data_IF_665783006237
#
_entry.id   IF_665783006237
#
_cell.length_a   1.000
_cell.length_b   1.000
_cell.length_c   1.000
_cell.angle_alpha   90.00
_cell.angle_beta   90.00
_cell.angle_gamma   90.00
#
_symmetry.space_group_name_H-M   'P 1'
#
loop_
_entity.id
_entity.type
_entity.pdbx_description
1 polymer ?
#
# COMPACT_ATOMS: atom_id res chain seq x y z
N UNK A 1 19.04 32.33 -18.08
CA UNK A 1 19.00 31.71 -19.09
C UNK A 1 19.73 30.86 -20.06
N UNK A 2 21.20 30.71 -18.96
CA UNK A 2 21.83 29.83 -19.50
C UNK A 2 22.13 28.52 -19.44
N UNK A 3 21.00 27.80 -18.44
CA UNK A 3 20.19 26.75 -17.68
C UNK A 3 19.59 26.14 -18.72
N UNK A 4 18.66 26.48 -19.51
CA UNK A 4 17.48 26.06 -20.32
C UNK A 4 18.40 25.36 -22.12
N UNK A 5 19.49 26.04 -21.87
CA UNK A 5 20.33 25.87 -23.34
C UNK A 5 21.19 24.34 -22.74
N UNK A 6 21.79 24.16 -22.06
CA UNK A 6 22.54 22.74 -21.37
C UNK A 6 21.04 21.58 -21.68
N UNK A 7 20.11 21.55 -21.05
CA UNK A 7 19.36 21.16 -21.36
C UNK A 7 18.50 20.46 -22.48
N UNK A 8 18.13 21.76 -23.49
CA UNK A 8 18.29 21.41 -24.73
C UNK A 8 19.18 20.22 -25.93
N UNK A 9 20.72 20.55 -25.17
CA UNK A 9 21.96 19.81 -25.54
C UNK A 9 21.73 18.32 -25.47
N UNK A 10 21.91 18.22 -24.11
CA UNK A 10 21.46 16.48 -23.27
C UNK A 10 20.43 16.19 -24.26
N UNK A 11 19.30 16.96 -24.17
CA UNK A 11 17.85 16.17 -24.89
C UNK A 11 18.26 15.76 -26.93
N UNK A 12 19.41 16.16 -27.42
CA UNK A 12 19.75 16.17 -28.63
C UNK A 12 20.80 14.73 -28.64
N UNK A 13 21.76 14.86 -28.03
CA UNK A 13 22.50 14.08 -27.79
C UNK A 13 22.11 12.39 -27.37
N UNK A 14 20.93 12.69 -26.62
CA UNK A 14 20.24 11.22 -26.29
C UNK A 14 19.26 10.57 -27.79
N UNK A 15 18.79 11.65 -28.66
CA UNK A 15 18.67 11.57 -29.87
C UNK A 15 19.49 10.68 -31.04
N UNK A 16 20.51 11.12 -30.72
CA UNK A 16 21.81 10.45 -31.93
C UNK A 16 22.42 8.99 -31.82
N UNK A 17 22.38 9.03 -30.09
CA UNK A 17 22.91 8.10 -30.13
C UNK A 17 21.73 6.56 -30.12
N UNK A 18 20.28 6.96 -30.11
CA UNK A 18 19.11 6.14 -30.71
C UNK A 18 19.38 5.68 -32.21
N UNK A 19 19.66 6.72 -32.64
CA UNK A 19 19.70 6.51 -34.36
C UNK A 19 21.09 5.83 -34.70
N UNK A 20 22.19 5.31 -33.76
CA UNK A 20 23.89 4.68 -34.13
C UNK A 20 23.58 3.37 -33.63
N UNK A 21 23.07 2.99 -32.97
CA UNK A 21 22.41 2.03 -32.81
C UNK A 21 21.67 0.70 -33.75
N UNK A 22 21.31 1.92 -34.57
CA UNK A 22 20.54 1.03 -35.83
C UNK A 22 21.21 1.16 -37.73
N UNK A 23 22.79 1.42 -37.23
CA UNK A 23 23.19 1.46 -38.20
C UNK A 23 24.70 0.80 -38.23
N UNK A 24 24.67 0.08 -37.35
CA UNK A 24 25.94 -0.92 -36.82
C UNK A 24 26.01 -2.43 -37.53
N UNK A 25 25.28 -2.55 -37.52
CA UNK A 25 24.53 -4.28 -37.96
C UNK A 25 24.47 -4.09 -39.78
N UNK A 26 25.28 -3.38 -40.57
CA UNK A 26 25.36 -4.11 -42.00
C UNK A 26 26.87 -4.26 -42.41
N UNK A 27 27.56 -5.22 -42.39
CA UNK A 27 28.95 -5.20 -42.74
C UNK A 27 29.53 -6.26 -42.44
N UNK A 28 29.88 -7.72 -43.45
CA UNK A 28 30.94 -8.58 -44.17
C UNK A 28 30.78 -9.67 -43.09
N UNK A 29 30.96 -10.89 -42.91
CA UNK A 29 31.41 -11.51 -44.60
C UNK A 29 30.56 -12.85 -44.39
N UNK A 30 30.60 -13.63 -45.81
CA UNK A 30 30.75 -15.22 -46.03
C UNK A 30 29.93 -15.87 -45.46
N UNK A 31 29.07 -16.53 -46.41
CA UNK A 31 28.02 -17.90 -46.89
C UNK A 31 28.37 -19.41 -46.64
N UNK A 32 27.44 -20.03 -45.95
CA UNK A 32 27.47 -21.62 -46.46
C UNK A 32 26.56 -21.83 -47.21
N UNK A 33 26.86 -22.23 -48.32
CA UNK A 33 26.15 -23.76 -49.10
C UNK A 33 25.44 -25.01 -47.99
N UNK A 34 24.48 -25.26 -48.56
CA UNK A 34 23.33 -26.28 -47.34
C UNK A 34 23.20 -27.64 -47.15
N UNK A 35 23.01 -28.03 -46.18
CA UNK A 35 22.25 -29.05 -45.65
C UNK A 35 22.90 -30.55 -45.25
N UNK A 36 22.49 -31.28 -44.49
CA UNK A 36 21.42 -32.09 -43.36
C UNK A 36 22.30 -33.39 -42.76
N UNK A 37 21.17 -34.12 -41.90
CA UNK A 37 21.40 -34.08 -40.54
C UNK A 37 21.51 -35.21 -40.24
N UNK A 38 22.25 -35.60 -38.81
CA UNK A 38 21.88 -36.93 -37.97
C UNK A 38 22.58 -36.49 -36.18
N UNK A 39 21.90 -36.64 -35.24
CA UNK A 39 22.82 -36.94 -33.90
C UNK A 39 22.09 -36.28 -32.71
N UNK A 40 21.00 -37.33 -32.28
CA UNK A 40 20.39 -37.21 -31.34
C UNK A 40 21.35 -37.42 -30.19
N UNK A 41 21.19 -36.72 -28.54
CA UNK A 41 22.11 -37.39 -27.29
C UNK A 41 21.25 -36.80 -26.55
N UNK A 42 20.66 -37.14 -25.62
CA UNK A 42 19.73 -36.61 -24.28
C UNK A 42 20.52 -37.54 -23.13
N UNK A 43 21.02 -37.76 -21.74
CA UNK A 43 20.90 -36.09 -20.89
C UNK A 43 21.78 -36.22 -20.07
N UNK A 44 21.87 -35.23 -19.09
CA UNK A 44 22.42 -35.33 -17.72
C UNK A 44 22.27 -33.84 -17.12
N UNK A 45 21.10 -34.05 -15.86
CA UNK A 45 20.96 -33.66 -14.81
C UNK A 45 21.62 -32.18 -14.03
N UNK A 46 20.94 -31.44 -12.83
CA UNK A 46 21.05 -30.06 -12.25
C UNK A 46 21.86 -29.80 -11.15
N UNK A 47 22.30 -28.50 -11.56
CA UNK A 47 23.55 -28.18 -10.50
C UNK A 47 23.02 -27.79 -9.39
N UNK A 48 23.70 -27.82 -8.11
CA UNK A 48 23.00 -27.74 -6.40
C UNK A 48 23.15 -26.25 -5.92
N UNK A 49 22.71 -25.63 -5.13
CA UNK A 49 22.41 -24.66 -4.83
C UNK A 49 23.92 -24.06 -3.71
N UNK A 50 24.21 -22.45 -4.19
CA UNK A 50 25.55 -21.97 -3.83
C UNK A 50 25.53 -21.42 -2.16
N UNK A 51 25.74 -21.59 -1.10
CA UNK A 51 26.12 -21.13 0.08
C UNK A 51 26.65 -19.67 0.21
N UNK A 52 25.97 -19.47 2.02
CA UNK A 52 25.90 -18.03 1.65
C UNK A 52 27.45 -17.10 1.82
N UNK A 53 26.97 -15.92 1.93
CA UNK A 53 28.17 -14.90 2.09
C UNK A 53 28.50 -13.98 2.93
N UNK A 54 29.23 -14.38 4.58
CA UNK A 54 29.52 -13.28 5.25
C UNK A 54 29.90 -12.25 4.87
N UNK A 55 29.97 -10.72 5.61
CA UNK A 55 30.68 -9.83 5.24
C UNK A 55 31.80 -9.30 5.13
N UNK A 56 32.81 -8.62 4.50
CA UNK A 56 33.95 -7.82 4.41
C UNK A 56 34.04 -6.80 3.20
N UNK A 57 34.84 -5.63 3.32
CA UNK A 57 34.95 -4.68 2.59
C UNK A 57 35.67 -4.96 0.87
N UNK A 58 35.85 -6.04 0.91
CA UNK A 58 36.03 -6.64 -0.73
C UNK A 58 35.10 -6.75 -1.61
N UNK A 59 33.66 -6.56 -1.06
CA UNK A 59 32.56 -6.65 -1.82
C UNK A 59 32.51 -5.93 -2.60
N UNK A 60 32.61 -4.35 -3.38
CA UNK A 60 32.50 -3.28 -3.88
C UNK A 60 33.85 -3.36 -4.78
N UNK A 61 34.70 -3.82 -4.74
CA UNK A 61 35.76 -4.08 -5.50
C UNK A 61 35.49 -5.60 -6.42
N UNK A 62 34.69 -6.30 -6.18
CA UNK A 62 34.62 -7.52 -6.54
C UNK A 62 33.03 -6.83 -7.46
N UNK A 63 32.24 -6.26 -7.25
CA UNK A 63 31.62 -5.72 -7.76
C UNK A 63 31.73 -5.05 -9.16
N UNK A 64 32.31 -4.31 -9.04
CA UNK A 64 32.67 -3.29 -10.06
C UNK A 64 33.65 -4.03 -10.82
N UNK A 65 34.52 -5.11 -10.76
CA UNK A 65 35.12 -5.39 -11.57
C UNK A 65 34.15 -6.86 -12.08
N UNK A 66 33.10 -7.38 -11.82
CA UNK A 66 32.26 -8.16 -12.37
C UNK A 66 30.65 -6.91 -13.74
N UNK A 67 30.79 -5.92 -12.77
CA UNK A 67 29.94 -5.04 -14.13
C UNK A 67 30.74 -4.49 -15.22
N UNK A 68 32.09 -4.19 -15.08
CA UNK A 68 33.15 -4.04 -16.09
C UNK A 68 33.57 -5.21 -17.32
N UNK A 69 33.17 -6.57 -16.97
CA UNK A 69 33.22 -7.71 -17.28
C UNK A 69 32.08 -7.72 -18.59
N UNK A 70 30.93 -7.75 -17.66
CA UNK A 70 29.63 -7.45 -17.98
C UNK A 70 29.08 -6.63 -19.32
N UNK A 71 29.55 -5.56 -19.13
CA UNK A 71 29.70 -4.71 -20.20
C UNK A 71 30.47 -4.82 -21.62
N UNK A 72 31.63 -5.86 -21.21
CA UNK A 72 32.50 -6.24 -22.73
C UNK A 72 31.46 -7.37 -23.17
N UNK A 73 31.16 -8.83 -22.54
CA UNK A 73 30.72 -9.80 -23.15
C UNK A 73 28.95 -9.50 -23.16
N UNK A 74 28.73 -7.88 -23.40
CA UNK A 74 26.84 -8.08 -24.21
C UNK A 74 25.81 -8.64 -23.18
N UNK A 75 26.59 -8.81 -22.21
CA UNK A 75 25.54 -9.44 -20.92
C UNK A 75 25.03 -8.33 -19.90
N UNK A 76 25.41 -6.70 -20.06
CA UNK A 76 24.81 -5.99 -19.26
C UNK A 76 23.52 -5.12 -19.28
N UNK A 77 22.76 -5.75 -20.31
CA UNK A 77 21.46 -5.77 -20.16
C UNK A 77 20.89 -6.48 -19.20
N UNK A 78 21.28 -8.27 -18.69
CA UNK A 78 20.86 -8.95 -18.21
C UNK A 78 20.99 -8.41 -16.61
N UNK A 79 22.31 -8.13 -15.95
CA UNK A 79 22.53 -7.38 -15.06
C UNK A 79 22.22 -6.05 -14.42
N UNK A 80 21.98 -4.98 -15.98
CA UNK A 80 20.90 -3.89 -15.50
C UNK A 80 19.90 -4.20 -14.88
N UNK A 81 19.14 -5.13 -15.84
CA UNK A 81 17.51 -5.82 -15.44
C UNK A 81 17.40 -6.57 -13.61
N UNK A 82 18.36 -7.37 -13.44
CA UNK A 82 18.81 -8.06 -12.11
C UNK A 82 18.76 -6.79 -10.87
N UNK A 83 19.66 -5.78 -11.31
CA UNK A 83 19.62 -4.76 -10.67
C UNK A 83 18.57 -3.98 -10.04
N UNK A 84 18.03 -3.97 -11.11
CA UNK A 84 16.96 -2.74 -11.05
C UNK A 84 15.65 -3.44 -10.05
N UNK A 85 15.36 -5.20 -10.82
CA UNK A 85 14.14 -5.46 -10.01
C UNK A 85 15.03 -6.60 -8.30
N UNK A 86 16.13 -6.24 -8.13
CA UNK A 86 16.69 -6.10 -6.41
C UNK A 86 16.25 -4.94 -6.22
N UNK A 87 16.41 -3.69 -6.60
CA UNK A 87 16.06 -2.28 -5.60
C UNK A 87 14.98 -2.46 -6.08
N UNK A 88 13.96 -2.63 -6.74
CA UNK A 88 12.50 -2.94 -6.56
C UNK A 88 12.24 -3.53 -5.55
N UNK A 89 12.81 -4.90 -5.41
CA UNK A 89 11.99 -5.78 -4.33
C UNK A 89 12.48 -4.95 -3.04
N UNK A 90 13.53 -4.46 -2.68
CA UNK A 90 14.05 -4.14 -1.76
C UNK A 90 12.89 -2.70 -1.13
N UNK A 91 12.37 -2.19 -2.29
CA UNK A 91 11.41 -0.93 -1.83
C UNK A 91 10.24 -1.20 -1.51
N UNK A 92 9.61 -2.78 -1.89
CA UNK A 92 8.09 -3.02 -1.87
C UNK A 92 8.63 -3.78 -0.19
N UNK A 93 9.45 -4.53 0.10
CA UNK A 93 9.73 -5.19 1.66
C UNK A 93 9.61 -4.05 2.91
N UNK A 94 10.12 -3.03 2.17
CA UNK A 94 10.25 -1.59 3.60
C UNK A 94 8.93 -1.38 3.63
N UNK A 95 7.97 -0.96 2.62
CA UNK A 95 6.66 -0.64 2.39
C UNK A 95 5.84 -1.69 2.92
N UNK A 96 6.29 -2.64 2.88
CA UNK A 96 5.30 -4.08 3.41
C UNK A 96 5.42 -3.55 4.95
N UNK A 97 6.51 -3.62 5.76
CA UNK A 97 6.63 -3.33 6.65
C UNK A 97 6.05 -1.95 7.49
N UNK A 98 6.06 -1.03 6.98
CA UNK A 98 5.02 0.40 7.15
C UNK A 98 3.81 0.08 7.17
N UNK A 99 2.94 -1.06 6.11
CA UNK A 99 2.26 -1.38 6.29
C UNK A 99 1.82 -2.54 7.29
N UNK A 100 2.08 -2.64 7.46
CA UNK A 100 2.22 -3.79 8.84
C UNK A 100 2.16 -3.00 10.31
N UNK A 101 2.75 -2.25 10.36
CA UNK A 101 3.51 -1.30 11.29
C UNK A 101 1.97 -0.34 11.41
N UNK A 102 1.79 -0.03 10.39
CA UNK A 102 0.38 0.72 10.66
C UNK A 102 -1.03 0.11 11.01
N UNK A 103 -1.12 -0.86 10.28
CA UNK A 103 -2.38 -1.82 10.85
C UNK A 103 -2.14 -2.02 12.68
N UNK A 104 -1.19 -2.27 13.24
CA UNK A 104 -0.52 -2.39 14.82
C UNK A 104 -1.06 -1.24 15.35
N UNK A 105 -0.41 -0.05 14.58
CA UNK A 105 -0.79 0.81 15.78
C UNK A 105 -2.65 1.10 15.48
N UNK A 106 -2.92 0.45 14.46
CA UNK A 106 -4.92 0.70 14.53
C UNK A 106 -5.65 -0.34 15.21
N UNK A 107 -4.73 -1.26 15.77
CA UNK A 107 -5.02 -2.03 16.78
C UNK A 107 -4.58 -1.42 17.91
N UNK A 108 -3.74 -0.78 18.28
CA UNK A 108 -3.70 -0.56 19.71
C UNK A 108 -4.49 0.71 19.95
N UNK A 109 -4.73 1.73 18.56
CA UNK A 109 -5.95 2.68 18.71
C UNK A 109 -6.87 2.02 19.54
N UNK A 110 -7.55 0.90 18.66
CA UNK A 110 -9.05 0.45 19.33
C UNK A 110 -8.89 -0.33 20.44
N UNK A 111 -7.80 -0.46 21.34
CA UNK A 111 -7.39 -1.29 22.52
C UNK A 111 -7.63 -0.46 23.34
N UNK A 112 -6.53 0.96 23.19
CA UNK A 112 -6.46 2.01 23.89
C UNK A 112 -8.05 2.95 23.88
N UNK A 113 -9.25 3.12 22.37
CA UNK A 113 -10.54 3.45 22.96
C UNK A 113 -11.56 3.02 23.47
N UNK A 114 -10.93 1.89 23.77
CA UNK A 114 -11.66 0.61 24.63
C UNK A 114 -11.89 1.15 26.19
N UNK A 115 -11.43 1.58 26.25
CA UNK A 115 -10.67 1.67 28.00
C UNK A 115 -11.61 3.25 28.24
N UNK A 116 -12.16 3.17 29.55
CA UNK A 116 -13.48 3.76 30.23
C UNK A 116 -13.02 5.81 29.82
N UNK A 117 -13.88 6.67 29.33
CA UNK A 117 -13.40 8.16 28.94
C UNK A 117 -13.02 8.63 30.63
N UNK A 118 -12.48 9.79 30.64
CA UNK A 118 -12.16 10.23 32.01
C UNK A 118 -10.92 11.06 32.12
N UNK A 119 -10.44 12.06 33.01
CA UNK A 119 -10.04 13.31 32.51
C UNK A 119 -8.86 12.69 32.69
N UNK A 120 -8.11 11.59 33.21
CA UNK A 120 -6.88 11.03 33.14
C UNK A 120 -6.84 10.52 31.84
N UNK A 121 -7.17 9.52 31.53
CA UNK A 121 -7.48 9.04 29.76
C UNK A 121 -7.37 9.72 28.51
N UNK A 122 -7.93 10.60 28.93
CA UNK A 122 -8.32 11.73 28.28
C UNK A 122 -7.24 12.84 28.12
N UNK A 123 -6.20 13.27 29.39
CA UNK A 123 -5.19 13.80 29.47
C UNK A 123 -4.11 13.09 28.68
N UNK A 124 -3.69 11.98 29.06
CA UNK A 124 -2.69 11.63 28.47
C UNK A 124 -2.77 11.42 26.71
N UNK A 125 -4.09 10.99 26.64
CA UNK A 125 -4.50 10.99 24.60
C UNK A 125 -4.16 12.34 24.64
N UNK A 126 -4.73 13.48 24.72
CA UNK A 126 -4.33 15.17 24.79
C UNK A 126 -2.51 15.20 24.55
N UNK A 127 -2.37 14.65 25.45
CA UNK A 127 -0.39 14.84 25.86
C UNK A 127 -0.06 14.50 24.67
N UNK A 128 -0.17 12.98 23.93
CA UNK A 128 0.00 11.93 23.56
C UNK A 128 0.06 12.34 22.14
N UNK A 129 -0.62 13.59 21.70
CA UNK A 129 -1.33 14.18 20.46
C UNK A 129 -0.40 15.13 19.91
N UNK A 130 0.18 15.90 20.95
CA UNK A 130 1.77 16.46 21.22
C UNK A 130 3.27 15.84 20.85
N UNK A 131 3.08 14.53 20.97
CA UNK A 131 4.47 14.05 20.88
C UNK A 131 4.20 12.99 19.13
N UNK A 132 5.47 12.79 19.20
CA UNK A 132 5.72 11.74 18.05
C UNK A 132 4.57 10.05 18.36
N UNK A 133 4.40 10.34 19.13
CA UNK A 133 3.42 8.97 19.58
C UNK A 133 1.46 9.38 18.95
N UNK A 134 1.38 10.65 18.93
CA UNK A 134 0.14 10.75 17.92
C UNK A 134 -0.27 9.97 17.20
N UNK A 135 0.51 9.57 16.35
CA UNK A 135 -0.31 8.41 15.57
C UNK A 135 -0.53 7.13 15.96
N UNK A 136 -0.28 6.90 17.08
CA UNK A 136 -0.62 5.46 17.99
C UNK A 136 -1.77 6.09 18.31
N UNK A 137 -2.28 6.88 18.53
CA UNK A 137 -3.27 7.54 19.54
C UNK A 137 -4.78 8.05 18.67
N UNK A 138 -4.44 7.92 17.42
CA UNK A 138 -4.92 8.98 16.05
C UNK A 138 -5.45 7.86 15.14
N UNK A 139 -5.43 6.01 15.33
CA UNK A 139 -5.32 5.44 14.11
C UNK A 139 -5.81 6.20 12.55
N UNK A 140 -5.88 7.17 12.33
CA UNK A 140 -6.57 8.05 11.17
C UNK A 140 -5.10 7.83 10.13
N UNK A 141 -4.14 8.80 10.49
CA UNK A 141 -2.66 8.77 10.15
C UNK A 141 -2.63 7.54 9.54
N UNK A 142 -2.59 6.33 9.99
CA UNK A 142 -2.13 4.98 9.69
C UNK A 142 -3.14 4.73 8.75
N UNK A 143 -4.22 4.90 8.64
CA UNK A 143 -5.04 4.35 7.16
C UNK A 143 -4.97 5.57 6.44
N UNK A 144 -4.58 6.83 6.24
CA UNK A 144 -3.98 7.93 5.34
C UNK A 144 -2.84 7.14 4.66
N UNK A 145 -1.92 6.71 5.17
CA UNK A 145 -0.65 5.86 4.69
C UNK A 145 -1.01 4.53 3.93
N UNK A 146 -1.96 3.63 4.43
CA UNK A 146 -2.86 2.89 3.46
C UNK A 146 -3.17 3.24 2.31
N UNK A 147 -3.84 4.58 2.24
CA UNK A 147 -4.39 5.22 0.51
C UNK A 147 -3.59 5.09 0.14
N UNK A 148 -2.17 6.07 0.52
CA UNK A 148 -1.09 6.18 -0.12
C UNK A 148 0.07 5.25 -0.87
N UNK A 149 -0.34 4.35 0.33
CA UNK A 149 0.40 3.08 -0.51
C UNK A 149 -0.23 2.21 -1.48
N UNK A 150 -1.60 1.97 -1.23
CA UNK A 150 -2.03 1.85 -2.38
C UNK A 150 -2.33 2.35 -3.42
N UNK A 151 -2.28 3.86 -3.83
CA UNK A 151 -1.62 4.28 -5.07
C UNK A 151 -0.25 3.86 -5.48
N UNK A 152 0.73 4.57 -4.53
CA UNK A 152 2.05 3.64 -4.91
C UNK A 152 2.11 2.66 -5.82
N UNK A 153 1.89 1.11 -4.83
CA UNK A 153 1.75 0.05 -5.38
C UNK A 153 0.80 -0.17 -6.89
N UNK A 154 -0.33 0.46 -6.68
CA UNK A 154 -1.51 0.02 -8.07
C UNK A 154 -0.40 1.01 -9.21
N UNK A 155 0.00 2.30 -9.04
CA UNK A 155 0.44 2.87 -10.14
C UNK A 155 1.87 2.00 -10.74
N UNK A 156 2.79 1.26 -9.88
CA UNK A 156 4.00 0.42 -10.25
C UNK A 156 3.40 -0.86 -10.84
N UNK A 157 2.19 -1.65 -10.33
CA UNK A 157 1.52 -2.98 -10.92
C UNK A 157 1.16 -2.44 -12.33
N UNK A 158 0.48 -1.41 -12.73
CA UNK A 158 -0.33 -1.04 -13.60
C UNK A 158 1.61 -0.77 -14.56
N UNK A 159 2.22 0.14 -14.52
CA UNK A 159 3.11 0.49 -15.01
C UNK A 159 3.98 -0.31 -15.94
N UNK A 160 3.85 -1.57 -14.81
CA UNK A 160 4.83 -2.77 -15.45
C UNK A 160 4.48 -3.89 -16.27
N UNK A 161 3.21 -3.13 -16.47
CA UNK A 161 2.37 -4.12 -17.54
C UNK A 161 1.78 -3.78 -18.67
N UNK A 162 2.09 -5.28 -19.72
CA UNK A 162 1.80 -4.65 -20.91
C UNK A 162 0.08 -4.36 -20.84
N UNK A 163 -0.88 -3.61 -21.48
CA UNK A 163 -1.71 -3.85 -21.88
C UNK A 163 -3.10 -4.45 -20.72
N UNK A 164 -2.85 -4.15 -19.53
CA UNK A 164 -3.62 -5.08 -19.22
C UNK A 164 -5.36 -4.63 -18.75
N UNK A 165 -5.87 -5.25 -19.49
CA UNK A 165 -7.43 -4.89 -19.86
C UNK A 165 -8.39 -5.10 -18.29
N UNK A 166 -8.95 -3.18 -18.48
CA UNK A 166 -9.97 -2.88 -17.38
C UNK A 166 -10.63 -4.00 -16.16
N UNK A 167 -10.94 -4.75 -17.37
CA UNK A 167 -12.45 -5.90 -16.64
C UNK A 167 -11.16 -6.98 -15.70
N UNK A 168 -10.25 -7.13 -16.26
CA UNK A 168 -9.50 -8.21 -15.82
C UNK A 168 -8.82 -7.52 -14.32
N UNK A 169 -7.88 -6.77 -14.53
CA UNK A 169 -7.51 -6.06 -13.43
C UNK A 169 -9.05 -5.53 -12.43
N UNK A 170 -9.87 -4.83 -12.86
CA UNK A 170 -11.20 -5.50 -11.95
C UNK A 170 -11.21 -6.29 -11.37
N UNK A 171 -11.81 -7.32 -11.53
CA UNK A 171 -11.78 -8.84 -11.14
C UNK A 171 -10.70 -9.30 -10.02
N UNK A 172 -9.56 -8.73 -10.71
CA UNK A 172 -8.49 -9.41 -9.68
C UNK A 172 -8.31 -8.25 -8.04
N UNK A 173 -8.64 -7.11 -8.61
CA UNK A 173 -9.13 -5.89 -7.32
C UNK A 173 -10.13 -6.94 -6.16
N UNK A 174 -11.25 -6.96 -6.74
CA UNK A 174 -12.12 -7.96 -6.20
C UNK A 174 -12.11 -8.77 -5.69
N UNK A 175 -11.28 -10.10 -6.12
CA UNK A 175 -11.06 -11.01 -5.68
C UNK A 175 -10.08 -10.92 -4.65
N UNK A 176 -8.97 -10.03 -4.58
CA UNK A 176 -8.28 -9.56 -3.76
C UNK A 176 -8.49 -9.16 -2.00
N UNK A 177 -9.54 -8.46 -2.12
CA UNK A 177 -9.73 -7.16 -1.36
C UNK A 177 -11.25 -7.91 -0.69
N UNK A 178 -12.15 -7.65 -1.32
CA UNK A 178 -13.71 -8.11 -1.55
C UNK A 178 -13.65 -9.35 -0.55
N UNK A 179 -12.87 -10.58 -1.06
CA UNK A 179 -13.50 -12.00 -0.64
C UNK A 179 -12.74 -12.24 0.46
N UNK A 180 -11.58 -11.83 1.40
CA UNK A 180 -11.11 -11.96 2.45
C UNK A 180 -12.21 -10.92 3.18
N UNK A 181 -12.47 -9.64 2.87
CA UNK A 181 -13.03 -8.42 3.68
C UNK A 181 -14.58 -9.26 4.21
N UNK A 182 -15.23 -10.22 2.86
CA UNK A 182 -16.40 -10.86 2.89
C UNK A 182 -16.79 -11.70 4.16
N UNK A 183 -15.45 -12.19 4.01
CA UNK A 183 -15.34 -13.35 5.25
C UNK A 183 -15.01 -12.60 6.52
N UNK A 184 -14.62 -11.55 6.39
CA UNK A 184 -14.33 -11.03 7.90
C UNK A 184 -15.62 -10.69 8.37
N UNK A 185 -17.06 -9.95 7.73
CA UNK A 185 -18.36 -9.56 8.12
C UNK A 185 -19.14 -10.83 8.52
N UNK A 186 -19.11 -11.62 7.55
CA UNK A 186 -19.54 -13.06 7.34
C UNK A 186 -19.46 -13.74 8.86
N UNK A 187 -17.90 -13.85 9.13
CA UNK A 187 -17.30 -13.78 10.99
C UNK A 187 -17.67 -13.14 11.95
N UNK A 188 -17.48 -11.85 11.51
CA UNK A 188 -18.51 -11.12 12.73
C UNK A 188 -19.72 -10.71 13.06
N UNK A 189 -20.56 -11.44 11.88
CA UNK A 189 -22.16 -11.66 12.33
C UNK A 189 -22.04 -12.68 13.19
N UNK A 190 -21.59 -13.82 12.25
CA UNK A 190 -21.58 -15.28 13.32
C UNK A 190 -21.65 -15.00 14.72
N UNK A 191 -19.83 -14.42 14.90
CA UNK A 191 -20.06 -14.40 16.24
C UNK A 191 -20.64 -13.26 17.24
N UNK A 192 -20.93 -12.52 16.48
CA UNK A 192 -22.93 -11.64 16.86
C UNK A 192 -23.90 -12.36 17.78
N UNK A 193 -23.95 -13.47 16.95
CA UNK A 193 -25.15 -14.25 16.88
C UNK A 193 -24.88 -15.05 18.28
N UNK A 194 -23.53 -15.85 18.67
CA UNK A 194 -23.19 -16.21 19.39
C UNK A 194 -22.82 -15.86 20.64
N UNK A 195 -22.16 -14.54 20.44
CA UNK A 195 -21.89 -13.48 21.59
C UNK A 195 -23.47 -13.33 22.64
N UNK A 196 -24.70 -12.59 21.53
CA UNK A 196 -25.89 -11.87 21.65
C UNK A 196 -24.92 -10.74 22.59
N UNK A 197 -24.58 -9.68 22.17
CA UNK A 197 -23.70 -8.55 22.95
C UNK A 197 -24.46 -7.82 23.54
N UNK A 198 -24.29 -7.06 24.78
CA UNK A 198 -25.22 -6.53 25.53
C UNK A 198 -24.42 -4.96 25.87
N UNK A 199 -25.19 -3.86 25.77
CA UNK A 199 -24.31 -3.25 26.16
C UNK A 199 -23.32 -3.15 28.04
N UNK A 200 -21.86 -2.54 27.99
CA UNK A 200 -21.15 -2.92 29.10
C UNK A 200 -20.58 -1.72 29.56
N UNK A 201 -21.01 -1.81 30.84
CA UNK A 201 -20.53 -0.91 32.11
C UNK A 201 -19.13 -0.80 32.45
N UNK A 202 -18.27 0.73 32.37
CA UNK A 202 -16.99 0.90 32.35
C UNK A 202 -15.94 0.33 31.31
N UNK A 203 -16.91 0.62 29.93
CA UNK A 203 -15.98 0.76 28.56
C UNK A 203 -16.45 2.13 27.94
N UNK A 204 -15.66 2.79 27.03
CA UNK A 204 -15.53 3.85 26.66
C UNK A 204 -17.05 3.68 25.65
N UNK A 205 -17.93 4.67 25.51
CA UNK A 205 -18.83 4.82 25.19
C UNK A 205 -19.43 4.56 23.41
N UNK A 206 -17.94 4.80 23.05
CA UNK A 206 -17.87 3.80 21.31
C UNK A 206 -18.25 2.51 21.35
N UNK A 207 -17.40 1.65 22.57
CA UNK A 207 -17.60 0.31 22.64
C UNK A 207 -18.99 -0.42 22.77
N UNK A 208 -19.95 0.40 22.95
CA UNK A 208 -21.34 0.12 22.87
C UNK A 208 -22.20 0.63 21.95
N UNK A 209 -21.77 1.99 21.29
CA UNK A 209 -22.91 2.83 20.09
C UNK A 209 -22.44 2.27 19.14
N UNK A 210 -21.15 1.85 18.27
CA UNK A 210 -20.99 1.41 17.08
C UNK A 210 -20.26 0.09 16.89
N UNK A 211 -19.54 -0.21 17.30
CA UNK A 211 -19.53 -1.91 17.01
C UNK A 211 -20.69 -2.72 17.36
N UNK A 212 -21.00 -3.66 16.92
CA UNK A 212 -21.86 -4.81 17.30
C UNK A 212 -23.38 -4.37 18.10
N UNK A 213 -23.42 -3.03 18.03
CA UNK A 213 -24.75 -2.06 18.37
C UNK A 213 -26.32 -2.57 17.85
N UNK A 214 -26.39 -3.14 16.72
CA UNK A 214 -27.31 -3.40 16.12
C UNK A 214 -26.72 -5.21 15.81
N UNK A 215 -28.47 -5.67 15.55
CA UNK A 215 -28.35 -6.87 14.92
C UNK A 215 -28.44 -7.13 13.51
N UNK A 216 -27.50 -7.88 13.26
CA UNK A 216 -26.92 -8.41 11.80
C UNK A 216 -28.59 -9.00 11.13
N UNK A 217 -29.29 -8.37 10.32
CA UNK A 217 -30.23 -9.01 9.22
C UNK A 217 -29.77 -9.07 8.38
N UNK A 218 -30.95 -9.41 6.87
CA UNK A 218 -30.47 -9.63 5.90
C UNK A 218 -29.97 -8.31 5.00
N UNK A 219 -30.76 -7.32 5.60
CA UNK A 219 -30.19 -5.87 4.89
C UNK A 219 -29.07 -5.11 5.23
N UNK A 220 -29.08 -5.59 6.43
CA UNK A 220 -27.56 -4.83 6.91
C UNK A 220 -26.09 -5.83 6.52
N UNK A 221 -26.55 -7.10 6.43
CA UNK A 221 -25.57 -7.87 5.71
C UNK A 221 -25.77 -7.57 4.18
N UNK A 222 -26.25 -7.80 3.39
CA UNK A 222 -26.31 -6.61 1.73
C UNK A 222 -25.39 -5.61 1.85
N UNK A 223 -25.73 -4.64 2.96
CA UNK A 223 -25.38 -3.23 2.39
C UNK A 223 -23.80 -3.16 3.35
N UNK A 224 -23.38 -4.25 4.12
CA UNK A 224 -22.00 -4.20 4.41
C UNK A 224 -21.08 -5.24 3.04
N UNK A 225 -21.51 -6.00 2.75
CA UNK A 225 -21.46 -7.17 1.71
C UNK A 225 -21.20 -6.05 0.25
N UNK A 226 -22.15 -5.30 0.08
CA UNK A 226 -22.50 -4.04 -1.07
C UNK A 226 -21.37 -2.72 -0.49
N UNK A 227 -20.56 -2.93 0.13
CA UNK A 227 -19.31 -1.38 0.30
C UNK A 227 -20.64 0.00 0.34
N UNK A 228 -21.49 0.24 0.58
CA UNK A 228 -22.24 0.93 0.11
C UNK A 228 -21.62 2.58 0.76
N UNK A 229 -21.10 1.98 2.46
CA UNK A 229 -20.17 3.14 2.98
C UNK A 229 -20.71 4.48 2.82
N UNK A 230 -22.36 4.33 3.65
CA UNK A 230 -23.01 4.74 4.47
C UNK A 230 -22.32 4.35 5.91
N UNK A 231 -23.47 5.91 6.64
CA UNK A 231 -22.95 5.31 8.49
C UNK A 231 -23.92 4.38 9.26
N UNK A 232 -24.69 3.33 8.64
CA UNK A 232 -25.26 2.41 9.14
C UNK A 232 -24.51 0.91 8.90
N UNK A 233 -23.24 1.22 7.41
CA UNK A 233 -22.75 0.00 6.95
C UNK A 233 -21.54 -0.27 7.91
N UNK A 234 -21.57 0.05 9.00
CA UNK A 234 -20.50 -0.28 9.79
C UNK A 234 -20.39 -1.21 11.05
N UNK A 235 -21.33 -1.09 11.92
CA UNK A 235 -21.58 -2.27 13.05
C UNK A 235 -20.87 -3.33 13.22
N UNK A 236 -21.06 -3.79 12.03
CA UNK A 236 -19.92 -5.34 12.25
C UNK A 236 -18.53 -5.39 11.96
N UNK A 237 -18.37 -4.65 11.50
CA UNK A 237 -16.99 -3.87 11.50
C UNK A 237 -16.49 -2.68 11.21
N UNK A 238 -15.86 -1.78 12.24
CA UNK A 238 -16.39 0.16 11.60
C UNK A 238 -14.79 -0.35 11.05
N UNK A 239 -13.86 -0.75 11.00
CA UNK A 239 -12.88 -0.39 10.36
C UNK A 239 -12.85 -0.69 8.47
N UNK A 240 -14.33 -1.03 8.30
CA UNK A 240 -14.40 -1.01 6.38
C UNK A 240 -14.69 0.08 6.00
N UNK A 241 -15.25 1.30 6.65
CA UNK A 241 -15.22 2.32 6.08
C UNK A 241 -13.84 2.68 4.85
N UNK A 242 -12.71 2.37 5.48
CA UNK A 242 -11.48 2.76 4.41
C UNK A 242 -11.29 1.67 3.47
N UNK A 243 -12.10 0.42 3.60
CA UNK A 243 -12.36 -0.38 2.59
C UNK A 243 -13.09 -0.13 1.33
N UNK A 244 -13.77 0.11 1.98
CA UNK A 244 -14.75 0.79 0.51
C UNK A 244 -14.25 2.12 -0.55
N UNK A 245 -13.43 2.86 0.38
CA UNK A 245 -12.97 4.08 -0.40
C UNK A 245 -11.80 3.33 -0.68
N UNK A 246 -11.18 2.56 -0.54
CA UNK A 246 -9.79 1.99 -1.56
C UNK A 246 -9.99 1.82 -2.35
N UNK A 247 -11.50 0.26 -2.65
CA UNK A 247 -11.84 -0.26 -3.94
C UNK A 247 -12.48 0.55 -4.98
N UNK A 248 -13.54 1.68 -4.24
CA UNK A 248 -13.63 2.55 -5.48
C UNK A 248 -12.86 3.36 -6.03
N UNK A 249 -12.17 4.34 -5.21
CA UNK A 249 -10.79 4.52 -6.00
C UNK A 249 -10.29 3.49 -6.64
N UNK A 250 -9.96 2.31 -6.39
CA UNK A 250 -9.04 1.31 -7.00
C UNK A 250 -9.37 0.73 -8.45
N UNK A 251 -10.74 0.49 -8.10
CA UNK A 251 -11.60 0.48 -9.50
C UNK A 251 -11.32 1.61 -10.72
N UNK A 252 -11.37 2.71 -10.13
CA UNK A 252 -11.42 3.87 -11.35
C UNK A 252 -9.87 4.68 -11.63
N UNK A 253 -8.61 4.08 -10.68
CA UNK A 253 -7.31 3.91 -10.55
C UNK A 253 -6.73 4.30 -12.06
N UNK A 254 -7.48 3.57 -12.70
CA UNK A 254 -6.37 3.44 -14.10
C UNK A 254 -6.39 4.66 -15.00
N UNK A 255 -7.56 5.47 -14.59
CA UNK A 255 -8.10 6.82 -14.78
C UNK A 255 -7.03 8.03 -14.37
N UNK A 256 -7.08 7.69 -13.11
CA UNK A 256 -6.07 8.42 -12.27
C UNK A 256 -4.59 8.27 -12.99
N UNK A 257 -4.14 7.39 -12.53
CA UNK A 257 -2.94 6.95 -13.21
C UNK A 257 -2.59 7.76 -14.96
N UNK A 258 -3.79 7.35 -15.88
CA UNK A 258 -3.07 8.77 -17.09
C UNK A 258 -3.20 9.61 -16.83
N UNK A 259 -3.41 10.43 -15.97
CA UNK A 259 -3.88 11.77 -15.42
C UNK A 259 -2.40 11.61 -15.19
N UNK A 260 -2.04 10.87 -14.10
CA UNK A 260 -0.90 11.36 -13.28
C UNK A 260 0.54 10.93 -14.96
N UNK A 261 0.04 10.23 -15.77
CA UNK A 261 1.22 9.96 -16.50
C UNK A 261 1.23 11.19 -17.96
N UNK A 262 0.05 11.82 -18.32
CA UNK A 262 0.05 12.88 -19.33
C UNK A 262 -0.17 13.72 -18.78
N UNK A 263 -0.41 14.32 -17.79
CA UNK A 263 -0.76 15.55 -17.27
C UNK A 263 0.86 16.49 -16.58
N UNK A 264 1.52 17.37 -16.93
CA UNK A 264 2.62 18.15 -16.70
C UNK A 264 2.33 18.69 -14.91
N UNK A 265 3.12 18.41 -14.40
CA UNK A 265 2.74 18.82 -12.62
C UNK A 265 2.18 20.48 -12.71
N UNK A 266 2.35 21.34 -13.38
CA UNK A 266 1.89 22.41 -13.41
C UNK A 266 0.33 22.54 -14.14
N UNK A 267 -0.53 21.72 -14.44
CA UNK A 267 -1.74 21.37 -14.48
C UNK A 267 -2.20 20.13 -13.90
N UNK A 268 -1.56 19.19 -12.79
CA UNK A 268 -1.92 18.29 -12.20
C UNK A 268 -1.94 18.54 -10.97
N UNK A 269 -1.39 19.37 -10.02
CA UNK A 269 -1.31 20.41 -8.77
C UNK A 269 -2.34 20.80 -8.49
N UNK A 270 -2.32 21.84 -9.36
CA UNK A 270 -3.78 22.53 -9.23
C UNK A 270 -5.24 21.90 -9.36
N UNK A 271 -4.94 21.19 -10.49
CA UNK A 271 -6.32 19.82 -10.35
C UNK A 271 -6.64 19.11 -9.12
N UNK A 272 -5.61 18.80 -8.52
CA UNK A 272 -5.65 18.01 -7.17
C UNK A 272 -6.25 19.11 -6.14
N UNK A 273 -5.98 20.19 -6.53
CA UNK A 273 -6.22 21.58 -4.99
C UNK A 273 -7.39 21.84 -5.49
N UNK A 274 -7.71 21.53 -6.88
CA UNK A 274 -9.22 22.30 -6.78
C UNK A 274 -10.15 21.30 -6.45
N UNK A 275 -10.11 19.75 -6.98
CA UNK A 275 -10.54 19.10 -6.74
C UNK A 275 -11.55 19.01 -5.07
N UNK A 276 -9.69 19.21 -4.33
CA UNK A 276 -10.03 19.00 -2.69
C UNK A 276 -11.06 20.24 -2.21
N UNK A 277 -10.73 21.66 -2.57
CA UNK A 277 -11.37 22.70 -2.65
C UNK A 277 -13.11 22.58 -2.59
N UNK A 278 -13.17 22.18 -4.09
CA UNK A 278 -14.61 21.49 -4.49
C UNK A 278 -15.01 20.97 -3.43
N UNK A 279 -14.63 19.72 -3.52
CA UNK A 279 -14.86 18.67 -2.28
C UNK A 279 -15.36 19.14 -1.07
N UNK A 280 -14.55 19.75 -0.35
CA UNK A 280 -14.51 20.27 1.33
C UNK A 280 -15.35 21.94 1.03
N UNK A 281 -15.64 22.67 0.05
CA UNK A 281 -16.92 23.46 0.23
C UNK A 281 -18.62 22.57 -0.29
N UNK A 282 -18.10 22.00 -0.56
CA UNK A 282 -19.46 20.82 -0.87
C UNK A 282 -19.63 20.36 0.29
N UNK A 283 -18.57 19.81 0.94
CA UNK A 283 -19.25 18.93 2.46
C UNK A 283 -19.61 19.70 3.44
N UNK A 284 -19.11 21.09 3.19
CA UNK A 284 -19.60 22.31 4.33
C UNK A 284 -20.99 22.62 3.62
N UNK A 285 -21.21 22.85 2.42
CA UNK A 285 -22.16 23.03 2.31
C UNK A 285 -23.28 22.19 2.56
N UNK A 286 -23.13 20.90 2.51
CA UNK A 286 -24.40 20.03 2.62
C UNK A 286 -24.07 19.85 4.68
N UNK A 287 -23.52 20.27 5.34
CA UNK A 287 -23.20 19.95 6.79
C UNK A 287 -22.43 18.56 7.03
N UNK A 288 -21.76 18.37 5.69
CA UNK A 288 -21.12 16.49 6.13
C UNK A 288 -19.54 16.90 7.35
N UNK A 289 -19.04 16.36 8.03
CA UNK A 289 -17.82 16.64 8.38
C UNK A 289 -16.20 16.69 7.44
N UNK A 290 -15.38 17.52 7.92
CA UNK A 290 -14.12 17.13 6.72
C UNK A 290 -13.66 16.62 7.02
N UNK A 291 -13.34 15.86 8.13
CA UNK A 291 -12.79 14.70 8.39
C UNK A 291 -13.76 13.22 8.07
N UNK A 292 -14.36 12.65 7.04
CA UNK A 292 -15.66 12.08 7.54
C UNK A 292 -14.89 10.88 7.77
N UNK A 293 -15.43 9.88 8.27
CA UNK A 293 -14.89 8.31 7.81
C UNK A 293 -16.16 7.54 7.15
N UNK A 294 -17.78 7.67 7.13
CA UNK A 294 -18.61 7.55 6.45
C UNK A 294 -19.45 9.01 5.58
N UNK A 295 -19.97 8.71 5.17
CA UNK A 295 -21.05 9.63 4.18
C UNK A 295 -22.51 9.27 4.88
N UNK A 296 -23.53 10.43 4.57
CA UNK A 296 -24.98 10.70 4.80
C UNK A 296 -25.28 9.88 3.11
N UNK A 297 -25.62 8.66 3.62
CA UNK A 297 -25.91 7.94 1.80
C UNK A 297 -25.03 7.97 0.59
N UNK A 298 -26.03 7.65 -0.39
CA UNK A 298 -24.98 7.84 -1.82
C UNK A 298 -23.75 9.23 -1.77
N UNK A 299 -24.56 10.04 -2.20
CA UNK A 299 -24.03 11.00 -2.37
C UNK A 299 -22.86 11.78 -1.24
N UNK A 300 -22.93 11.55 -0.09
CA UNK A 300 -22.11 11.74 0.93
C UNK A 300 -21.00 10.41 1.11
N UNK A 301 -21.14 9.75 0.73
CA UNK A 301 -20.23 8.61 0.30
C UNK A 301 -19.57 8.92 -0.99
N UNK A 302 -19.82 8.96 -1.54
CA UNK A 302 -19.02 9.80 -3.15
C UNK A 302 -18.07 10.99 -3.01
N UNK A 303 -18.56 11.65 -2.28
CA UNK A 303 -17.68 12.78 -1.66
C UNK A 303 -16.86 12.71 -0.95
N UNK A 304 -16.85 11.27 -0.12
CA UNK A 304 -15.91 11.19 1.19
C UNK A 304 -15.17 9.79 -0.01
N UNK A 305 -15.60 9.08 -0.73
CA UNK A 305 -14.40 8.96 -1.99
C UNK A 305 -13.43 9.67 -2.44
N UNK A 306 -14.22 10.95 -2.96
CA UNK A 306 -13.43 12.09 -4.07
C UNK A 306 -12.40 12.82 -2.68
N UNK A 307 -12.99 12.99 -1.51
CA UNK A 307 -11.91 13.61 -1.01
C UNK A 307 -10.25 12.62 -0.42
N UNK A 308 -10.87 11.36 -0.57
CA UNK A 308 -9.50 10.42 -0.54
C UNK A 308 -8.71 10.12 -1.86
N UNK A 309 -8.89 10.87 -2.94
CA UNK A 309 -8.42 10.61 -4.26
C UNK A 309 -7.11 11.03 -4.21
N UNK A 310 -6.57 11.90 -3.97
CA UNK A 310 -5.41 13.01 -3.82
C UNK A 310 -4.64 12.29 -2.98
N UNK A 311 -5.16 10.98 -2.06
CA UNK A 311 -3.64 10.33 -1.28
C UNK A 311 -3.68 9.23 -2.15
N UNK A 312 -4.16 8.69 -3.16
CA UNK A 312 -3.50 7.33 -3.96
C UNK A 312 -2.98 8.26 -5.91
N UNK A 313 -3.44 9.46 -5.93
CA UNK A 313 -2.61 9.96 -6.49
C UNK A 313 -1.15 10.95 -6.04
N UNK A 314 -0.59 11.37 -4.95
CA UNK A 314 0.43 11.68 -4.37
C UNK A 314 0.90 10.12 -4.22
N UNK A 315 0.44 8.61 -3.94
CA UNK A 315 0.97 7.45 -4.01
C UNK A 315 1.84 7.78 -5.34
N UNK A 316 0.72 7.74 -6.43
CA UNK A 316 0.93 7.23 -7.66
C UNK A 316 2.34 8.72 -8.11
N UNK A 317 2.14 9.44 -8.10
CA UNK A 317 3.57 10.49 -8.20
C UNK A 317 4.95 10.12 -7.39
N UNK A 318 4.66 9.41 -6.21
CA UNK A 318 5.82 9.50 -5.78
C UNK A 318 6.26 7.86 -6.39
N UNK A 319 5.75 6.71 -6.83
CA UNK A 319 6.09 5.61 -7.46
C UNK A 319 6.75 5.86 -9.16
N UNK A 320 5.53 6.63 -9.79
CA UNK A 320 6.43 7.25 -11.06
C UNK A 320 7.63 8.06 -10.95
N UNK A 321 8.04 9.15 -10.22
CA UNK A 321 8.73 10.18 -9.84
C UNK A 321 9.96 9.53 -8.50
N UNK A 322 9.89 8.66 -8.08
CA UNK A 322 10.87 8.12 -6.95
C UNK A 322 11.59 8.16 -6.87
N UNK A 323 12.53 7.72 -8.49
CA UNK A 323 14.01 8.25 -8.47
C UNK A 323 14.67 9.76 -8.55
N UNK A 324 13.53 10.82 -8.77
CA UNK A 324 13.74 11.94 -8.79
C UNK A 324 14.03 12.37 -7.96
N UNK A 325 12.53 12.02 -6.38
CA UNK A 325 12.75 11.91 -5.18
C UNK A 325 14.11 11.87 -4.47
N UNK A 326 14.65 10.22 -4.89
CA UNK A 326 15.78 9.84 -4.15
C UNK A 326 16.74 10.87 -4.70
N UNK A 327 17.12 10.76 -5.87
CA UNK A 327 18.04 11.74 -6.33
C UNK A 327 18.42 13.35 -5.48
N UNK A 328 16.97 14.06 -5.34
CA UNK A 328 17.13 15.05 -4.77
C UNK A 328 17.27 14.75 -2.85
N UNK A 329 17.19 13.53 -2.41
CA UNK A 329 16.84 13.47 -1.02
C UNK A 329 18.57 12.66 -0.90
N UNK A 330 18.95 11.83 -1.61
CA UNK A 330 20.75 12.16 -1.70
C UNK A 330 21.57 13.06 -1.68
N UNK A 331 20.79 14.56 -1.86
CA UNK A 331 21.78 15.63 -1.56
C UNK A 331 21.80 16.09 -0.68
N UNK A 332 21.02 16.12 0.32
CA UNK A 332 20.94 16.69 1.35
C UNK A 332 21.56 16.20 2.37
N UNK A 333 22.54 16.78 3.63
CA UNK A 333 23.22 16.65 4.85
C UNK A 333 22.30 15.91 5.62
N UNK A 334 23.07 14.89 6.74
CA UNK A 334 22.54 13.96 7.30
C UNK A 334 21.14 15.06 8.83
N UNK A 335 21.46 16.29 8.78
CA UNK A 335 20.48 17.15 9.47
C UNK A 335 19.47 17.44 8.91
N UNK A 336 19.80 17.38 7.61
CA UNK A 336 18.37 18.24 7.32
C UNK A 336 17.79 16.63 6.54
N UNK A 337 18.31 15.60 6.50
CA UNK A 337 17.30 14.24 6.29
C UNK A 337 16.67 13.99 8.05
N UNK A 338 17.28 13.93 9.15
CA UNK A 338 17.01 13.92 10.61
C UNK A 338 15.66 15.10 10.94
N UNK A 339 15.91 16.53 10.11
CA UNK A 339 14.62 17.48 10.25
C UNK A 339 13.48 16.76 9.38
N UNK A 340 13.47 15.93 8.34
CA UNK A 340 12.66 15.70 7.44
C UNK A 340 12.20 14.43 8.11
N UNK A 341 12.64 13.41 9.05
CA UNK A 341 12.18 12.24 9.19
C UNK A 341 11.16 12.98 10.64
N UNK A 342 11.63 14.09 11.60
CA UNK A 342 10.55 14.61 12.58
C UNK A 342 9.32 15.29 11.49
N UNK A 343 9.59 15.79 10.38
CA UNK A 343 8.41 16.59 10.30
C UNK A 343 7.29 15.46 9.36
N UNK A 344 7.95 14.50 8.99
CA UNK A 344 6.80 13.53 8.17
C UNK A 344 6.37 12.92 9.49
N UNK A 345 6.61 12.86 10.72
CA UNK A 345 6.44 11.97 11.66
C UNK A 345 5.15 13.31 12.44
N UNK A 346 5.47 14.96 12.48
CA UNK A 346 4.60 15.66 13.07
C UNK A 346 4.02 16.46 12.02
N UNK A 347 3.78 16.25 10.36
CA UNK A 347 2.49 15.91 9.64
C UNK A 347 1.77 14.81 10.11
N UNK A 348 2.26 13.64 9.96
CA UNK A 348 1.20 12.53 10.88
C UNK A 348 0.44 12.32 12.22
N UNK A 349 -0.62 13.89 11.96
CA UNK A 349 -1.26 14.36 13.11
C UNK A 349 -2.73 14.50 12.96
N UNK A 350 -3.75 14.03 13.28
CA UNK A 350 -5.02 13.93 13.55
C UNK A 350 -6.05 15.05 12.98
N UNK A 351 -5.08 16.50 12.67
CA UNK A 351 -6.34 17.48 12.56
C UNK A 351 -6.86 17.81 11.29
N UNK A 352 -5.62 17.05 10.20
CA UNK A 352 -5.98 17.14 8.15
C UNK A 352 -5.40 15.65 7.91
N UNK A 353 -6.26 15.83 7.10
CA UNK A 353 -5.98 14.32 5.76
C UNK A 353 -4.84 14.71 4.96
N UNK A 354 -5.12 15.89 4.58
CA UNK A 354 -3.87 15.99 3.68
C UNK A 354 -2.40 16.51 4.19
N UNK A 355 -2.05 16.76 5.37
CA UNK A 355 -1.18 16.89 6.07
C UNK A 355 -0.73 15.66 6.81
N UNK A 356 -1.25 14.73 6.85
CA UNK A 356 -1.35 13.31 6.91
C UNK A 356 -0.97 12.93 5.90
N UNK A 357 -1.28 13.16 4.71
CA UNK A 357 -0.94 12.10 3.22
C UNK A 357 0.41 13.22 2.67
N UNK A 358 0.79 13.99 3.28
CA UNK A 358 2.35 14.60 2.95
C UNK A 358 3.56 13.67 3.61
N UNK A 359 2.57 13.64 4.96
CA UNK A 359 3.94 13.12 6.51
C UNK A 359 3.78 11.95 5.49
N UNK A 360 2.55 11.01 5.21
CA UNK A 360 2.62 9.50 4.54
C UNK A 360 3.72 9.24 3.45
N UNK A 361 3.32 10.34 2.69
CA UNK A 361 4.65 10.47 1.31
C UNK A 361 5.89 10.41 1.66
N UNK A 362 6.01 11.36 2.41
CA UNK A 362 7.88 12.33 3.19
C UNK A 362 8.29 10.74 4.13
N UNK A 363 7.18 10.22 4.92
CA UNK A 363 7.85 8.89 5.60
C UNK A 363 8.42 7.82 4.52
N UNK A 364 7.47 7.41 3.42
CA UNK A 364 7.89 6.34 3.06
C UNK A 364 8.80 6.76 1.64
N UNK A 365 8.95 8.31 1.34
CA UNK A 365 9.89 8.49 0.28
C UNK A 365 11.42 8.49 1.16
N UNK A 366 11.86 8.78 2.49
CA UNK A 366 12.72 8.41 3.39
C UNK A 366 12.97 7.24 3.71
N UNK A 367 11.98 6.48 3.92
CA UNK A 367 11.88 4.81 4.08
C UNK A 367 13.13 4.27 2.90
N UNK A 368 12.05 4.64 1.71
CA UNK A 368 12.82 4.18 0.68
C UNK A 368 14.17 3.95 0.50
N UNK A 369 14.76 5.66 0.73
CA UNK A 369 16.08 5.91 0.63
C UNK A 369 17.41 5.68 1.46
N UNK A 370 16.35 5.49 2.31
CA UNK A 370 17.55 5.27 3.91
C UNK A 370 17.85 4.13 4.20
N UNK A 371 19.47 3.18 4.29
CA UNK A 371 19.94 2.29 3.76
C UNK A 371 19.54 1.81 5.51
N UNK A 372 19.64 3.02 6.43
CA UNK A 372 19.31 2.36 7.64
C UNK A 372 17.85 2.05 8.31
N UNK A 373 17.35 3.14 7.54
CA UNK A 373 15.71 2.82 7.73
C UNK A 373 15.46 1.34 7.33
N UNK A 374 16.19 0.61 6.18
CA UNK A 374 15.93 -0.61 5.94
C UNK A 374 16.56 -1.51 6.51
N UNK A 375 17.49 -1.32 7.21
CA UNK A 375 17.69 -2.73 8.71
C UNK A 375 17.01 -2.58 9.39
N UNK A 376 16.53 -1.53 10.06
CA UNK A 376 15.01 -1.21 10.95
C UNK A 376 13.73 -2.17 10.21
N UNK A 377 13.51 -1.45 9.19
CA UNK A 377 11.79 -1.98 8.37
C UNK A 377 11.84 -3.60 8.00
N UNK A 378 13.35 -3.96 7.55
CA UNK A 378 13.47 -5.43 7.03
C UNK A 378 13.79 -6.65 8.20
N UNK A 379 13.71 -6.44 9.42
CA UNK A 379 13.74 -7.22 10.45
C UNK A 379 12.35 -8.28 10.39
N UNK A 380 12.57 -9.69 10.78
CA UNK A 380 11.77 -10.18 10.51
C UNK A 380 10.59 -10.16 10.96
N UNK A 381 10.12 -9.67 12.08
CA UNK A 381 8.46 -9.75 12.63
C UNK A 381 7.90 -8.48 11.98
N UNK A 382 8.69 -7.47 11.84
CA UNK A 382 8.03 -6.32 10.54
C UNK A 382 7.43 -6.69 8.97
N UNK A 383 8.84 -7.29 8.69
CA UNK A 383 8.41 -8.06 7.50
C UNK A 383 6.71 -9.05 7.57
N UNK A 384 6.43 -9.79 8.88
CA UNK A 384 5.40 -11.20 9.25
C UNK A 384 4.62 -9.77 9.43
N UNK A 385 4.21 -8.72 9.83
CA UNK A 385 3.35 -8.23 10.47
C UNK A 385 2.71 -7.48 9.13
N UNK A 386 3.97 -6.63 7.93
CA UNK A 386 3.72 -6.32 6.84
C UNK A 386 2.86 -7.65 6.01
N UNK A 387 3.23 -9.01 5.67
CA UNK A 387 2.54 -9.97 5.02
C UNK A 387 0.81 -10.02 5.57
N UNK A 388 0.85 -10.13 6.84
CA UNK A 388 -0.79 -10.20 7.44
C UNK A 388 -1.75 -9.00 7.84
N UNK A 389 -0.53 -7.98 7.41
CA UNK A 389 -1.31 -6.46 7.79
C UNK A 389 -2.97 -6.69 7.31
N UNK A 390 -3.42 -7.17 6.23
CA UNK A 390 -4.50 -7.11 5.88
C UNK A 390 -5.81 -7.41 6.50
N UNK A 391 -5.14 -9.12 6.79
CA UNK A 391 -5.86 -10.10 7.59
C UNK A 391 -5.88 -9.22 9.08
N UNK A 392 -4.96 -8.98 9.99
CA UNK A 392 -4.41 -7.59 10.69
C UNK A 392 -6.01 -6.81 11.22
N UNK A 393 -6.11 -6.08 10.16
CA UNK A 393 -6.93 -5.13 9.78
C UNK A 393 -8.55 -5.60 10.03
N UNK A 394 -8.49 -6.74 9.48
CA UNK A 394 -9.83 -7.23 9.23
C UNK A 394 -10.77 -7.59 10.50
N UNK A 395 -9.58 -8.35 11.24
CA UNK A 395 -10.25 -9.15 12.00
C UNK A 395 -10.14 -8.76 13.48
N UNK A 396 -8.84 -7.67 13.71
CA UNK A 396 -8.79 -7.21 15.30
C UNK A 396 -9.92 -6.66 16.08
N UNK A 397 -10.61 -5.95 15.59
CA UNK A 397 -11.93 -5.18 15.87
C UNK A 397 -13.08 -6.63 16.68
N UNK A 398 -13.19 -7.53 15.64
CA UNK A 398 -14.05 -8.88 15.94
C UNK A 398 -13.98 -9.67 17.20
N UNK A 399 -12.37 -9.72 17.16
CA UNK A 399 -11.45 -10.55 17.88
C UNK A 399 -11.30 -9.61 19.61
N UNK A 400 -11.31 -8.22 19.38
CA UNK A 400 -11.67 -7.39 20.79
C UNK A 400 -12.55 -7.50 21.42
N UNK A 401 -13.99 -7.74 20.59
CA UNK A 401 -15.39 -7.75 20.94
C UNK A 401 -15.47 -8.99 21.47
N UNK A 402 -15.02 -10.26 20.94
CA UNK A 402 -15.28 -11.52 21.23
C UNK A 402 -14.36 -11.91 22.84
N UNK A 403 -13.13 -10.95 23.01
CA UNK A 403 -12.72 -11.17 24.53
C UNK A 403 -13.07 -10.34 25.28
N UNK A 404 -13.70 -9.11 24.70
CA UNK A 404 -14.31 -8.23 25.88
C UNK A 404 -16.01 -8.80 26.07
N UNK A 405 -16.50 -8.80 25.56
CA UNK A 405 -18.18 -9.40 25.57
C UNK A 405 -17.98 -10.50 26.17
N UNK A 406 -17.17 -11.56 26.05
CA UNK A 406 -17.10 -12.90 26.41
C UNK A 406 -16.34 -12.83 27.91
N UNK A 407 -15.86 -12.04 28.00
CA UNK A 407 -14.56 -12.49 29.43
C UNK A 407 -15.21 -11.21 31.02
N UNK A 408 -15.61 -10.00 30.42
CA UNK A 408 -15.86 -9.15 31.10
C UNK A 408 -16.67 -9.67 32.61
N UNK A 409 -16.31 -8.85 33.11
CA UNK A 409 -16.57 -9.37 35.01
C UNK A 409 -15.85 -10.34 35.50
N UNK A 410 -14.66 -11.08 34.34
CA UNK A 410 -14.65 -11.91 35.08
C UNK A 410 -13.13 -12.10 34.87
N UNK A 411 -12.43 -11.00 34.15
CA UNK A 411 -11.07 -10.27 34.47
C UNK A 411 -11.29 -9.14 34.10
N UNK A 412 -10.09 -8.04 34.81
CA UNK A 412 -10.08 -6.48 34.92
C UNK A 412 -9.88 -6.19 33.29
N UNK A 413 -10.24 -4.84 33.10
CA UNK A 413 -10.38 -4.76 31.05
C UNK A 413 -9.10 -4.45 31.00
N UNK A 414 -8.28 -3.99 31.40
CA UNK A 414 -6.77 -3.92 30.73
C UNK A 414 -6.53 -5.46 30.64
N UNK A 415 -6.24 -6.47 31.35
CA UNK A 415 -5.78 -8.22 31.34
C UNK A 415 -6.73 -8.28 29.59
N UNK A 416 -7.99 -7.44 29.23
CA UNK A 416 -8.92 -8.41 28.04
C UNK A 416 -8.39 -7.34 26.80
N UNK A 417 -8.12 -6.28 27.10
CA UNK A 417 -7.12 -5.88 26.50
C UNK A 417 -6.05 -5.97 25.70
N UNK A 418 -4.84 -6.49 26.76
CA UNK A 418 -3.67 -6.95 26.80
C UNK A 418 -3.42 -8.65 26.00
N UNK A 419 -4.79 -9.15 26.10
CA UNK A 419 -5.05 -10.30 25.62
C UNK A 419 -5.62 -10.20 23.93
N UNK A 420 -6.57 -9.21 23.70
CA UNK A 420 -6.82 -9.01 22.39
C UNK A 420 -6.00 -8.81 21.23
N UNK A 421 -4.25 -8.17 22.12
CA UNK A 421 -3.69 -8.06 21.10
C UNK A 421 -2.75 -9.28 20.26
N UNK A 422 -2.12 -10.20 21.41
CA UNK A 422 -1.72 -11.75 21.00
C UNK A 422 -2.86 -12.23 19.87
N UNK A 423 -3.96 -12.50 20.60
CA UNK A 423 -5.27 -13.17 19.97
C UNK A 423 -5.63 -12.57 17.99
N UNK A 424 -5.35 -11.29 18.40
CA UNK A 424 -5.51 -10.83 17.23
C UNK A 424 -4.27 -10.81 15.74
N UNK A 425 -3.26 -11.14 16.61
CA UNK A 425 -2.11 -11.25 15.76
C UNK A 425 -1.97 -12.83 15.14
N UNK A 426 -2.77 -13.78 16.39
CA UNK A 426 -3.17 -15.14 15.82
C UNK A 426 -3.87 -15.45 14.50
N UNK A 427 -5.36 -14.76 14.89
CA UNK A 427 -6.04 -14.41 14.27
C UNK A 427 -5.70 -14.00 12.43
N UNK A 428 -4.93 -13.33 12.49
CA UNK A 428 -4.33 -12.51 11.29
C UNK A 428 -3.54 -13.53 10.64
N UNK A 429 -2.49 -14.24 11.30
CA UNK A 429 -1.87 -15.63 10.79
C UNK A 429 -2.84 -16.52 10.33
N UNK A 430 -3.57 -16.79 11.26
CA UNK A 430 -4.81 -17.74 10.78
C UNK A 430 -5.51 -17.79 9.18
N UNK A 431 -6.01 -16.19 9.11
CA UNK A 431 -6.97 -15.86 8.21
C UNK A 431 -6.12 -15.58 7.18
N UNK A 432 -5.10 -15.19 7.01
CA UNK A 432 -3.92 -14.57 5.95
C UNK A 432 -3.75 -16.19 5.35
N UNK A 433 -3.31 -17.27 5.84
CA UNK A 433 -3.25 -18.40 5.87
C UNK A 433 -4.10 -19.18 5.20
N UNK A 434 -5.72 -18.62 5.52
CA UNK A 434 -6.44 -19.52 5.19
C UNK A 434 -7.50 -19.13 4.08
N UNK A 435 -7.72 -17.85 4.02
CA UNK A 435 -8.39 -16.80 3.28
C UNK A 435 -7.55 -15.91 2.42
N UNK A 436 -6.66 -14.88 2.78
CA UNK A 436 -5.81 -14.01 2.10
C UNK A 436 -5.27 -14.44 1.22
N UNK A 437 -4.33 -15.40 1.40
CA UNK A 437 -3.06 -16.34 0.45
C UNK A 437 -4.05 -16.95 -0.42
N UNK A 438 -5.27 -17.98 -0.01
CA UNK A 438 -6.13 -18.41 -1.31
C UNK A 438 -6.72 -16.98 -2.56
N UNK A 439 -7.51 -15.96 -1.92
CA UNK A 439 -7.73 -15.14 -2.45
C UNK A 439 -6.86 -14.20 -3.46
N UNK A 440 -5.41 -14.12 -2.96
CA UNK A 440 -4.54 -13.44 -3.72
C UNK A 440 -4.32 -15.07 -4.69
N UNK A 441 -4.28 -16.12 -4.67
CA UNK A 441 -3.88 -16.96 -5.37
C UNK A 441 -4.97 -16.76 -6.86
N UNK A 442 -6.02 -17.01 -6.08
CA UNK A 442 -7.04 -16.91 -7.37
C UNK A 442 -7.17 -15.66 -8.32
N UNK A 443 -7.00 -14.36 -7.63
CA UNK A 443 -6.59 -13.31 -8.22
C UNK A 443 -5.88 -13.42 -9.49
N UNK A 444 -4.64 -14.16 -9.04
CA UNK A 444 -3.29 -14.70 -10.24
C UNK A 444 -3.68 -15.17 -11.07
N UNK A 445 -4.68 -16.10 -11.26
CA UNK A 445 -5.40 -17.02 -12.37
C UNK A 445 -5.96 -16.77 -13.13
N UNK A 446 -6.93 -15.57 -12.30
CA UNK A 446 -7.90 -14.54 -13.68
C UNK A 446 -7.36 -13.80 -14.77
N UNK A 447 -8.27 -14.30 -15.89
CA UNK A 447 -7.49 -13.81 -17.41
C UNK A 447 -7.24 -11.93 -17.30
N UNK A 448 -6.46 -11.60 -17.52
CA UNK A 448 -5.75 -10.13 -17.50
C UNK A 448 -5.10 -9.71 -18.95
N UNK A 449 -4.07 -10.68 -19.78
CA UNK A 449 -3.52 -9.63 -20.73
C UNK A 449 -4.50 -9.91 -22.21
N UNK A 450 -4.14 -8.79 -22.76
CA UNK A 450 -4.74 -8.97 -24.57
C UNK A 450 -4.20 -9.51 -24.78
N UNK A 451 -4.30 -10.33 -25.83
CA UNK A 451 -4.30 -11.51 -26.79
C UNK A 451 -2.88 -10.36 -27.19
N UNK A 452 -2.31 -10.88 -27.59
CA UNK A 452 -0.98 -10.17 -28.20
C UNK A 452 -1.54 -10.35 -30.01
N UNK A 453 -1.66 -8.87 -30.51
CA UNK A 453 -2.00 -8.64 -31.53
C UNK A 453 -1.23 -9.58 -32.59
N UNK A 454 -1.28 -10.50 -32.94
CA UNK A 454 -0.27 -11.84 -33.59
C UNK A 454 -0.02 -10.38 -35.06
N UNK A 455 1.94 -9.95 -34.68
CA UNK A 455 2.49 -9.50 -36.00
C UNK A 455 1.98 -10.05 -37.21
N UNK A 456 1.64 -9.15 -37.91
CA UNK A 456 1.45 -9.86 -39.32
C UNK A 456 2.65 -10.67 -39.99
N UNK A 457 3.06 -11.54 -40.14
CA UNK A 457 3.73 -12.31 -40.63
C UNK A 457 3.89 -11.55 -42.29
N UNK A 458 5.44 -10.73 -42.24
CA UNK A 458 5.95 -9.97 -43.42
C UNK A 458 6.30 -11.29 -44.16
N UNK A 459 5.34 -11.66 -44.98
CA UNK A 459 5.58 -12.65 -46.19
C UNK A 459 6.27 -12.17 -47.12
#
# INVERSE_FOLDING_TARGET
MHLFRQLRQSAALCRLHGRGLAAAESGRAAGPKPLSPLGTGTPRQPARPCQGFAGGKHGAARAGRRAARALADGSGGCLAASVHRESCLMRVRVLDSLRGLAAFLVVLYHTWQTLPAGPLADGIRQALLFTPFKAAVGARPAVILFFVLSGYVLALALARGPGMRWGGFVLRRICRIWLPFAISILLSAALWWVMRPVALDGVHPWFNADPWSAMPDAAALWRHLAMLGDTHSAHLNVVMWSLTYELRISLVFPLLLLAVQRLPLRVLLPGMLALQVATDATMRRLGLPLAPFFGDGWAGATLTTLHFVNCFVVGALLALRGDAVQAVLARLPSWSLGGLWVAAILLLGPSVDYTCTLGAALLMALAIGSPRARRVFEVPPLLWLGRVSYSLYLIHVPVLLVVVHGLHGRLPLETLLLLAIPLSLLGAGAMYRWVEQPSIALARRLPGAAPQAARPALG
#
